data_IF_249798999352
#
_entry.id   IF_249798999352
#
_cell.length_a   1.000
_cell.length_b   1.000
_cell.length_c   1.000
_cell.angle_alpha   90.00
_cell.angle_beta   90.00
_cell.angle_gamma   90.00
#
_symmetry.space_group_name_H-M   'P 1'
#
loop_
_entity.id
_entity.type
_entity.pdbx_description
1 polymer ?
#
# COMPACT_ATOMS: atom_id res chain seq x y z
N UNK A 1 1.89 8.37 0.17
CA UNK A 1 2.39 8.85 0.82
C UNK A 1 3.79 9.57 0.48
N UNK A 2 4.20 10.77 0.90
CA UNK A 2 5.26 11.45 0.42
C UNK A 2 6.46 10.61 0.87
N UNK A 3 7.98 10.71 0.69
CA UNK A 3 8.65 9.64 1.12
C UNK A 3 9.56 10.53 2.29
N UNK A 4 9.57 11.85 2.04
CA UNK A 4 10.04 12.64 3.40
C UNK A 4 8.96 12.81 4.20
N UNK A 5 7.78 13.05 4.37
CA UNK A 5 6.94 12.95 5.27
C UNK A 5 7.44 11.36 6.36
N UNK A 6 7.32 10.34 5.26
CA UNK A 6 7.71 8.87 5.80
C UNK A 6 9.17 8.97 6.28
N UNK A 7 9.89 10.01 6.56
CA UNK A 7 11.47 10.11 7.39
C UNK A 7 12.61 9.03 6.55
N UNK A 8 11.86 8.37 5.17
CA UNK A 8 12.55 7.62 4.49
C UNK A 8 12.76 8.06 3.31
N UNK A 9 14.70 8.05 2.94
CA UNK A 9 15.29 8.54 1.76
C UNK A 9 15.60 7.47 1.07
N UNK A 10 15.29 7.03 -0.30
CA UNK A 10 14.85 6.04 -1.31
C UNK A 10 16.75 5.93 -2.01
N UNK A 11 16.88 5.09 -1.72
CA UNK A 11 18.70 4.69 -1.80
C UNK A 11 18.12 4.29 -3.89
N UNK A 12 17.07 3.42 -3.77
CA UNK A 12 16.87 2.72 -5.03
C UNK A 12 15.85 3.07 -5.30
N UNK A 13 15.55 3.01 -7.16
CA UNK A 13 14.03 2.97 -7.51
C UNK A 13 14.13 1.60 -8.31
N UNK A 14 13.56 0.71 -8.04
CA UNK A 14 13.18 -0.57 -9.13
C UNK A 14 12.05 -0.58 -10.16
N UNK A 15 12.38 -0.38 -11.34
CA UNK A 15 11.54 0.03 -12.70
C UNK A 15 11.29 -0.64 -13.62
N UNK A 16 10.58 -1.31 -14.42
CA UNK A 16 10.19 -1.89 -15.49
C UNK A 16 10.67 -0.53 -16.74
N UNK A 17 11.12 -0.75 -18.05
CA UNK A 17 11.69 -0.70 -19.09
C UNK A 17 10.27 0.37 -19.94
N UNK A 18 9.28 0.58 -19.52
CA UNK A 18 8.36 1.57 -20.04
C UNK A 18 8.88 2.97 -20.89
N UNK A 19 8.62 3.12 -21.99
CA UNK A 19 8.60 4.12 -22.85
C UNK A 19 8.09 5.75 -21.94
N UNK A 20 7.16 5.46 -21.07
CA UNK A 20 6.79 6.48 -20.06
C UNK A 20 8.00 7.14 -19.21
N UNK A 21 8.95 6.75 -19.30
CA UNK A 21 9.91 7.10 -18.08
C UNK A 21 11.32 7.53 -18.83
N UNK A 22 11.19 9.07 -19.54
CA UNK A 22 12.08 9.50 -20.15
C UNK A 22 13.43 9.66 -19.63
N UNK A 23 14.58 9.67 -20.67
CA UNK A 23 15.62 10.30 -19.45
C UNK A 23 15.92 11.02 -18.91
N UNK A 24 15.05 12.15 -18.71
CA UNK A 24 15.17 13.06 -17.58
C UNK A 24 14.46 12.59 -16.59
N UNK A 25 13.65 11.39 -16.56
CA UNK A 25 13.61 11.51 -15.25
C UNK A 25 14.26 10.53 -14.19
N UNK A 26 15.59 9.60 -15.21
CA UNK A 26 16.60 9.28 -14.70
C UNK A 26 17.70 10.08 -13.88
N UNK A 27 18.12 11.03 -14.97
CA UNK A 27 18.26 12.06 -14.75
C UNK A 27 18.15 13.08 -13.40
N UNK A 28 16.54 13.14 -12.95
CA UNK A 28 15.71 14.03 -11.71
C UNK A 28 16.05 13.02 -10.37
N UNK A 29 16.11 11.59 -10.68
CA UNK A 29 16.84 10.74 -9.50
C UNK A 29 17.50 10.57 -9.54
N UNK A 30 18.60 10.63 -10.49
CA UNK A 30 20.07 10.77 -10.25
C UNK A 30 20.64 11.88 -9.27
N UNK A 31 19.88 12.94 -9.78
CA UNK A 31 20.37 14.40 -9.30
C UNK A 31 19.64 14.62 -7.64
N UNK A 32 18.78 13.62 -7.15
CA UNK A 32 18.40 13.47 -5.75
C UNK A 32 18.87 12.30 -5.10
N UNK A 33 20.12 11.77 -5.87
CA UNK A 33 20.78 10.60 -5.41
C UNK A 33 20.14 9.39 -5.24
N UNK A 34 18.88 9.21 -5.83
CA UNK A 34 18.65 8.04 -6.16
C UNK A 34 18.88 7.14 -7.70
N UNK A 35 19.47 5.97 -7.41
CA UNK A 35 19.60 4.95 -8.34
C UNK A 35 18.71 3.99 -9.00
N UNK A 36 18.44 4.50 -10.31
CA UNK A 36 17.45 2.86 -11.14
C UNK A 36 18.34 2.16 -11.41
N UNK A 37 17.54 1.02 -11.02
CA UNK A 37 17.68 -0.60 -11.33
C UNK A 37 16.20 -0.84 -12.10
N UNK A 38 16.76 -1.05 -13.23
CA UNK A 38 15.57 -1.65 -14.49
C UNK A 38 15.35 -3.28 -14.31
N UNK A 39 14.46 -3.40 -14.18
CA UNK A 39 14.26 -4.57 -14.40
C UNK A 39 14.39 -5.64 -15.96
N UNK A 40 14.93 -7.00 -16.08
CA UNK A 40 14.47 -7.45 -17.07
C UNK A 40 13.71 -7.25 -18.07
N UNK A 41 14.02 -7.98 -19.16
CA UNK A 41 12.86 -7.56 -20.11
C UNK A 41 11.87 -9.30 -20.08
N UNK A 42 10.39 -8.29 -19.37
CA UNK A 42 9.64 -9.20 -19.55
C UNK A 42 9.90 -10.51 -18.45
N UNK A 43 10.35 -9.99 -17.16
CA UNK A 43 10.55 -10.20 -16.26
C UNK A 43 9.58 -10.04 -14.94
N UNK A 44 8.58 -9.96 -15.04
CA UNK A 44 7.56 -9.15 -13.56
C UNK A 44 7.96 -9.57 -12.57
N UNK A 45 8.78 -10.37 -12.52
CA UNK A 45 9.16 -11.11 -10.91
C UNK A 45 10.02 -9.87 -10.42
N UNK A 46 10.60 -9.36 -10.96
CA UNK A 46 11.67 -8.61 -10.53
C UNK A 46 11.39 -7.58 -10.03
N UNK A 47 9.86 -7.28 -10.33
CA UNK A 47 8.98 -6.09 -9.74
C UNK A 47 7.76 -6.38 -8.92
N UNK A 48 7.92 -7.88 -8.20
CA UNK A 48 6.99 -8.24 -7.80
C UNK A 48 6.22 -7.77 -6.53
N UNK A 49 6.60 -6.94 -5.61
CA UNK A 49 6.09 -5.68 -4.65
C UNK A 49 4.87 -5.22 -5.22
N UNK A 50 5.66 -4.51 -5.99
CA UNK A 50 4.43 -3.51 -7.16
C UNK A 50 3.36 -4.39 -7.91
N UNK A 51 3.82 -5.16 -8.94
CA UNK A 51 2.92 -6.23 -9.57
C UNK A 51 2.06 -6.84 -8.43
N UNK A 52 2.34 -7.24 -7.37
CA UNK A 52 1.23 -7.60 -6.26
C UNK A 52 0.44 -6.62 -5.57
N UNK A 53 0.89 -5.55 -5.46
CA UNK A 53 -0.03 -3.91 -4.97
C UNK A 53 -0.88 -4.02 -6.42
N UNK A 54 -0.17 -4.34 -7.21
CA UNK A 54 -1.54 -3.69 -8.55
C UNK A 54 -2.56 -4.69 -8.54
N UNK A 55 -1.44 -5.91 -8.56
CA UNK A 55 -3.43 -6.82 -8.50
C UNK A 55 -4.13 -6.90 -7.09
N UNK A 56 -3.85 -6.84 -6.14
CA UNK A 56 -4.45 -6.37 -4.78
C UNK A 56 -5.30 -5.23 -5.24
N UNK A 57 -4.84 -4.10 -5.71
CA UNK A 57 -5.84 -2.82 -5.78
C UNK A 57 -7.12 -3.00 -7.00
N UNK A 58 -6.36 -3.99 -8.12
CA UNK A 58 -7.55 -4.12 -9.15
C UNK A 58 -8.48 -5.36 -8.40
N UNK A 59 -7.97 -6.44 -7.56
CA UNK A 59 -9.40 -7.62 -7.26
C UNK A 59 -10.11 -7.27 -5.71
N UNK A 60 -9.33 -6.17 -4.94
CA UNK A 60 -9.89 -5.47 -4.11
C UNK A 60 -10.46 -4.47 -3.78
N UNK A 61 -10.37 -3.43 -4.66
CA UNK A 61 -11.07 -2.04 -5.32
C UNK A 61 -12.15 -2.05 -6.70
N UNK A 62 -10.95 -2.26 -7.98
CA UNK A 62 -11.35 -1.64 -8.93
C UNK A 62 -12.85 -2.34 -10.00
N UNK A 63 -12.26 -4.03 -9.64
CA UNK A 63 -13.25 -4.83 -9.89
C UNK A 63 -14.29 -4.92 -9.07
N UNK A 64 -15.04 -4.40 -8.14
CA UNK A 64 -15.58 -4.19 -7.44
C UNK A 64 -16.61 -2.84 -7.51
N UNK A 65 -16.03 -1.73 -8.04
CA UNK A 65 -16.53 -0.98 -8.12
C UNK A 65 -16.92 0.31 -9.08
N UNK A 66 -17.82 0.65 -9.68
CA UNK A 66 -18.05 1.05 -10.74
C UNK A 66 -17.43 2.95 -10.99
N UNK A 67 -16.39 3.11 -11.46
CA UNK A 67 -15.67 4.01 -11.43
C UNK A 67 -16.74 5.18 -12.68
N UNK A 68 -17.63 6.40 -11.27
CA UNK A 68 -17.98 7.32 -12.08
C UNK A 68 -17.25 8.58 -13.29
N UNK A 69 -16.11 8.68 -12.81
CA UNK A 69 -14.84 9.88 -13.73
C UNK A 69 -13.69 9.83 -12.94
N UNK A 70 -12.98 10.62 -13.12
CA UNK A 70 -11.50 10.61 -12.64
C UNK A 70 -11.38 10.89 -11.36
N UNK A 71 -12.21 12.31 -10.91
CA UNK A 71 -12.15 12.23 -9.23
C UNK A 71 -13.00 11.18 -8.61
N UNK A 72 -13.56 10.25 -8.64
CA UNK A 72 -14.23 9.61 -8.37
C UNK A 72 -12.80 8.37 -8.38
N UNK A 73 -12.35 7.92 -9.45
CA UNK A 73 -11.02 7.08 -9.35
C UNK A 73 -9.92 7.52 -8.38
N UNK A 74 -9.58 8.72 -8.22
CA UNK A 74 -8.51 9.39 -7.63
C UNK A 74 -8.71 9.52 -6.36
N UNK A 75 -9.96 9.61 -5.55
CA UNK A 75 -10.32 9.63 -4.50
C UNK A 75 -10.33 7.87 -3.51
N UNK A 76 -11.21 6.96 -4.50
CA UNK A 76 -11.16 5.56 -4.74
C UNK A 76 -9.27 4.71 -4.40
N UNK A 77 -8.63 5.85 -5.04
CA UNK A 77 -7.30 5.05 -5.01
C UNK A 77 -6.66 5.64 -3.84
N UNK A 78 -6.97 6.98 -3.27
CA UNK A 78 -6.28 7.25 -2.35
C UNK A 78 -6.90 6.33 -0.76
N UNK A 79 -8.13 6.32 -1.07
CA UNK A 79 -9.21 5.71 0.00
C UNK A 79 -8.14 4.14 0.19
N UNK A 80 -7.50 3.53 -0.83
CA UNK A 80 -6.74 2.04 -1.21
C UNK A 80 -5.89 2.13 -0.42
N UNK A 81 -4.93 3.07 -1.03
CA UNK A 81 -3.62 3.31 -0.54
C UNK A 81 -3.53 3.28 1.12
N UNK A 82 -4.10 4.54 1.21
CA UNK A 82 -4.49 4.35 3.04
C UNK A 82 -4.42 3.34 3.86
N UNK A 83 -6.12 2.55 3.31
CA UNK A 83 -5.93 0.84 3.57
C UNK A 83 -5.17 -0.01 3.83
N UNK A 84 -4.55 0.22 1.88
CA UNK A 84 -3.62 -0.84 2.02
C UNK A 84 -1.94 -0.81 3.45
N UNK A 85 -2.08 0.73 3.61
CA UNK A 85 -0.69 0.89 4.64
C UNK A 85 -0.82 0.90 5.88
N UNK A 86 -2.22 1.02 5.97
CA UNK A 86 -2.31 1.61 7.59
C UNK A 86 -3.37 -0.08 8.37
N UNK A 87 -3.70 -0.75 7.64
CA UNK A 87 -5.32 -1.68 7.71
C UNK A 87 -5.14 -2.92 7.56
N UNK A 88 -4.68 -2.89 6.40
CA UNK A 88 -4.68 -4.06 5.54
C UNK A 88 -3.70 -5.05 6.08
N UNK A 89 -3.87 -6.52 6.48
CA UNK A 89 -2.58 -7.11 6.84
C UNK A 89 -2.13 -7.79 5.71
N UNK A 90 -1.06 -8.00 6.11
CA UNK A 90 0.01 -8.36 5.03
C UNK A 90 0.90 -10.03 5.30
N UNK A 91 0.59 -10.95 5.07
CA UNK A 91 1.26 -12.14 5.59
C UNK A 91 2.75 -12.11 5.06
N UNK A 92 3.54 -11.75 4.36
CA UNK A 92 4.58 -11.47 3.88
C UNK A 92 5.47 -10.68 5.46
N UNK A 93 4.85 -9.79 6.17
CA UNK A 93 5.05 -9.13 7.19
C UNK A 93 4.53 -9.62 9.15
N UNK A 94 4.27 -11.24 8.71
CA UNK A 94 3.38 -11.59 9.94
C UNK A 94 2.13 -11.18 10.15
N UNK A 95 1.65 -10.73 8.79
CA UNK A 95 0.11 -10.27 9.45
C UNK A 95 0.19 -8.68 9.67
N UNK A 96 1.38 -8.21 10.20
CA UNK A 96 1.72 -6.45 10.07
C UNK A 96 0.71 -5.88 9.23
N UNK A 97 1.07 -4.28 9.10
CA UNK A 97 0.52 -3.66 8.43
C UNK A 97 1.84 -2.77 7.97
N UNK A 98 1.96 -2.05 6.96
CA UNK A 98 3.54 -1.55 6.54
C UNK A 98 3.60 -0.63 7.20
N UNK A 99 2.73 0.12 7.77
CA UNK A 99 2.87 1.54 8.76
C UNK A 99 2.94 1.21 10.20
N UNK A 100 2.13 0.03 10.04
CA UNK A 100 2.17 -0.20 11.86
C UNK A 100 2.24 -1.70 12.47
N UNK A 101 3.35 -1.56 13.21
CA UNK A 101 3.73 -3.18 13.68
C UNK A 101 2.76 -3.78 14.58
N UNK A 102 2.57 -4.99 14.61
CA UNK A 102 1.20 -5.64 15.26
C UNK A 102 1.69 -5.11 17.01
N UNK A 103 0.93 -4.78 17.80
CA UNK A 103 0.83 -4.70 19.28
C UNK A 103 1.66 -5.94 20.08
N UNK A 104 1.84 -5.73 20.92
CA UNK A 104 1.96 -7.29 21.91
C UNK A 104 0.73 -8.33 21.94
N UNK A 105 0.91 -9.17 22.09
CA UNK A 105 -0.27 -10.04 21.99
C UNK A 105 -0.58 -10.24 23.64
N UNK A 106 -2.41 -9.76 23.44
CA UNK A 106 -3.21 -10.60 24.60
C UNK A 106 -2.92 -11.59 25.06
N UNK A 107 -2.33 -11.67 26.33
CA UNK A 107 -2.39 -13.40 26.32
C UNK A 107 -3.29 -13.17 28.06
N UNK A 108 -3.92 -12.32 28.26
CA UNK A 108 -5.20 -12.63 29.34
C UNK A 108 -6.70 -12.61 28.92
N UNK A 109 -6.93 -13.67 29.09
CA UNK A 109 -8.10 -14.31 28.37
C UNK A 109 -9.30 -13.33 29.24
N UNK A 110 -9.26 -13.10 30.31
CA UNK A 110 -10.35 -11.88 30.27
C UNK A 110 -10.41 -10.75 29.77
N UNK A 111 -9.22 -10.30 29.15
CA UNK A 111 -9.09 -8.91 28.48
C UNK A 111 -9.69 -9.25 27.27
N UNK A 112 -9.26 -10.37 26.58
CA UNK A 112 -9.89 -10.89 25.28
C UNK A 112 -11.06 -10.98 25.46
N UNK A 113 -11.95 -11.42 26.44
CA UNK A 113 -13.50 -11.51 26.80
C UNK A 113 -14.43 -9.84 26.81
N UNK A 114 -13.31 -9.21 26.92
CA UNK A 114 -13.85 -8.03 27.02
C UNK A 114 -13.64 -6.58 25.74
N UNK A 115 -12.78 -7.37 24.80
CA UNK A 115 -12.40 -6.30 23.90
C UNK A 115 -13.76 -6.01 22.87
N UNK A 116 -13.52 -4.40 23.37
CA UNK A 116 -14.63 -3.08 22.39
C UNK A 116 -13.54 -3.23 21.16
N UNK A 117 -14.27 -3.92 20.30
CA UNK A 117 -13.85 -3.98 18.92
C UNK A 117 -14.83 -3.22 17.78
N UNK A 118 -14.42 -2.06 17.38
CA UNK A 118 -15.25 -1.00 16.59
C UNK A 118 -14.90 -1.42 15.22
N UNK A 119 -16.00 -1.39 13.73
CA UNK A 119 -15.51 -1.72 12.78
C UNK A 119 -15.47 0.02 11.83
N UNK A 120 -14.95 0.48 11.25
CA UNK A 120 -15.46 1.69 10.37
C UNK A 120 -15.23 1.23 9.06
N UNK A 121 -16.13 1.65 8.55
CA UNK A 121 -16.35 1.24 6.94
C UNK A 121 -15.62 2.25 5.74
N UNK A 122 -15.04 2.13 4.90
CA UNK A 122 -14.94 3.15 3.72
C UNK A 122 -15.30 2.94 2.26
N UNK A 123 -15.20 3.69 1.69
CA UNK A 123 -15.95 3.09 0.17
C UNK A 123 -17.11 2.61 0.16
N UNK A 124 -18.14 2.62 0.69
CA UNK A 124 -19.69 2.29 1.06
C UNK A 124 -19.63 0.70 1.51
N UNK A 125 -18.35 0.64 2.34
CA UNK A 125 -18.20 -0.92 3.19
C UNK A 125 -17.27 -2.13 2.30
N UNK A 126 -17.08 -1.26 1.05
CA UNK A 126 -15.91 -2.28 0.26
C UNK A 126 -15.16 -2.52 0.89
N UNK A 127 -14.23 -1.69 1.59
CA UNK A 127 -13.28 -1.71 3.21
C UNK A 127 -13.36 -1.42 4.16
N UNK A 128 -13.00 -2.65 4.93
CA UNK A 128 -13.43 -2.45 6.43
C UNK A 128 -12.61 -2.22 7.07
N UNK A 129 -12.25 -1.51 8.06
CA UNK A 129 -10.75 -1.68 9.40
C UNK A 129 -11.57 -1.75 10.73
N UNK A 130 -10.74 -2.77 11.52
CA UNK A 130 -11.20 -2.78 13.07
C UNK A 130 -10.19 -2.05 13.96
N UNK A 131 -10.30 -1.62 14.78
CA UNK A 131 -9.90 -1.01 15.86
C UNK A 131 -10.55 -1.14 17.08
N UNK A 132 -9.10 -1.28 18.41
CA UNK A 132 -10.05 -1.61 19.46
C UNK A 132 -10.97 0.26 20.15
N UNK A 133 -12.25 0.70 20.68
CA UNK A 133 -12.19 1.61 21.39
C UNK A 133 -11.35 1.47 22.84
N UNK A 134 -11.04 2.87 22.69
CA UNK A 134 -10.06 2.77 23.90
C UNK A 134 -10.79 2.69 25.01
#
# INVERSE_FOLDING_TARGET
>A
MDLDDAGNSARFLIRDRDRKFPALFDAVLADAGIQVILTGVRIPRMNSIMERWIQSCHHELLDRTLIWNQPHLLHALREYEQFYNTHRPHQGIANARPLHPLPPPITDQAQITDLDIRRRQRLGGLLNEYHHAA
#
